data_IF_769865467268
#
_entry.id   IF_769865467268
#
_cell.length_a   1.000
_cell.length_b   1.000
_cell.length_c   1.000
_cell.angle_alpha   90.00
_cell.angle_beta   90.00
_cell.angle_gamma   90.00
#
_symmetry.space_group_name_H-M   'P 1'
#
loop_
_entity.id
_entity.type
_entity.pdbx_description
1 polymer ?
#
# COMPACT_ATOMS: atom_id res chain seq x y z
N UNK A 1 22.32 9.12 3.94
CA UNK A 1 23.62 8.87 3.85
C UNK A 1 24.27 7.80 4.96
N UNK A 2 25.12 6.90 4.77
CA UNK A 2 25.68 6.14 4.78
C UNK A 2 26.53 6.95 6.29
N UNK A 3 26.01 6.39 7.86
CA UNK A 3 26.83 7.30 8.95
C UNK A 3 28.47 6.89 8.64
N UNK A 4 28.81 6.25 7.84
CA UNK A 4 29.84 5.99 7.91
C UNK A 4 30.94 6.07 6.47
N UNK A 5 30.23 7.21 5.19
CA UNK A 5 30.77 7.07 3.66
C UNK A 5 31.11 5.88 3.24
N UNK A 6 30.78 4.79 3.71
CA UNK A 6 31.26 3.96 2.76
C UNK A 6 30.07 2.96 1.75
N UNK A 7 29.35 3.50 1.97
CA UNK A 7 28.66 3.18 0.61
C UNK A 7 28.39 4.08 -0.64
N UNK A 8 28.43 3.65 -1.99
CA UNK A 8 28.74 4.55 -2.73
C UNK A 8 27.48 3.88 -4.11
N UNK A 9 27.22 5.02 -4.46
CA UNK A 9 25.58 4.65 -5.07
C UNK A 9 26.22 4.32 -6.46
N UNK A 10 25.81 3.02 -6.94
CA UNK A 10 26.10 2.88 -8.23
C UNK A 10 24.78 2.96 -9.21
N UNK A 11 24.79 3.58 -10.30
CA UNK A 11 23.80 4.08 -11.25
C UNK A 11 23.96 2.70 -12.07
N UNK A 12 22.81 2.16 -12.35
CA UNK A 12 22.84 1.51 -13.37
C UNK A 12 22.58 2.10 -14.31
N UNK A 13 22.63 1.20 -15.76
CA UNK A 13 22.51 1.31 -17.22
C UNK A 13 20.95 1.49 -17.60
N UNK A 14 19.91 1.07 -16.97
CA UNK A 14 18.94 0.41 -17.34
C UNK A 14 18.07 2.25 -16.40
N UNK A 15 17.21 2.87 -17.14
CA UNK A 15 16.59 3.67 -16.79
C UNK A 15 14.90 3.58 -16.14
N UNK A 16 14.26 4.11 -15.22
CA UNK A 16 12.80 3.79 -14.75
C UNK A 16 12.26 3.90 -16.64
N UNK A 17 11.83 4.89 -17.20
CA UNK A 17 11.67 5.07 -18.40
C UNK A 17 11.87 3.74 -19.84
N UNK A 18 13.02 3.67 -19.34
CA UNK A 18 13.25 1.71 -19.90
C UNK A 18 12.38 0.80 -19.70
N UNK A 19 12.22 0.31 -18.07
CA UNK A 19 11.58 -0.35 -17.59
C UNK A 19 9.96 0.04 -17.76
N UNK A 20 9.19 1.21 -17.92
CA UNK A 20 8.07 1.26 -18.03
C UNK A 20 7.91 0.78 -19.89
N UNK A 21 8.97 1.86 -20.81
CA UNK A 21 8.26 0.92 -22.05
C UNK A 21 8.40 -0.90 -22.15
N UNK A 22 9.04 -1.25 -21.74
CA UNK A 22 9.45 -2.70 -21.93
C UNK A 22 8.05 -3.42 -21.09
N UNK A 23 7.64 -2.30 -19.97
CA UNK A 23 6.15 -3.00 -19.37
C UNK A 23 4.84 -2.74 -20.44
N UNK A 24 4.83 -1.40 -21.26
CA UNK A 24 3.85 -0.68 -21.73
C UNK A 24 3.07 0.24 -20.23
N UNK A 25 3.59 0.44 -19.06
CA UNK A 25 3.03 0.47 -18.25
C UNK A 25 3.68 2.08 -17.22
N UNK A 26 2.80 2.76 -16.55
CA UNK A 26 3.93 3.15 -15.48
C UNK A 26 3.66 2.58 -13.70
N UNK A 27 4.96 2.57 -13.38
CA UNK A 27 5.15 2.24 -12.27
C UNK A 27 4.25 3.31 -11.15
N UNK A 28 3.22 2.21 -10.41
CA UNK A 28 2.63 3.19 -8.96
C UNK A 28 2.84 2.38 -7.78
N UNK A 29 2.41 3.47 -6.99
CA UNK A 29 2.22 2.84 -5.30
C UNK A 29 0.62 3.22 -5.26
N UNK A 30 0.20 2.58 -4.62
CA UNK A 30 -1.24 2.71 -4.63
C UNK A 30 -1.09 2.01 -2.82
N UNK A 31 -1.44 3.13 -1.69
CA UNK A 31 -1.28 2.99 -0.40
C UNK A 31 -2.39 2.66 0.33
N UNK A 32 -2.63 1.85 0.45
CA UNK A 32 -4.29 1.32 1.46
C UNK A 32 -4.16 1.84 2.60
N UNK A 33 -4.58 2.87 3.38
CA UNK A 33 -4.63 2.67 4.91
C UNK A 33 -5.74 2.86 5.32
N UNK A 34 -6.31 2.41 6.71
CA UNK A 34 -7.10 2.95 7.96
C UNK A 34 -7.14 1.46 8.83
N UNK A 35 -8.30 1.35 9.67
CA UNK A 35 -8.24 0.72 10.59
C UNK A 35 -8.09 -1.10 10.53
N UNK A 36 -8.38 -1.73 11.23
CA UNK A 36 -8.21 -3.25 10.93
C UNK A 36 -9.55 -3.60 10.73
N UNK A 37 -10.05 -4.66 9.79
CA UNK A 37 -11.09 -4.82 9.86
C UNK A 37 -11.90 -3.87 8.66
N UNK A 38 -11.55 -2.65 8.18
CA UNK A 38 -11.68 -1.47 7.46
C UNK A 38 -12.24 -1.92 5.91
N UNK A 39 -11.54 -3.17 5.49
CA UNK A 39 -11.51 -3.94 4.33
C UNK A 39 -10.33 -3.68 2.96
N UNK A 40 -8.95 -3.11 3.93
CA UNK A 40 -7.69 -2.72 2.71
C UNK A 40 -7.65 -4.02 2.03
N UNK A 41 -7.19 -5.16 2.75
CA UNK A 41 -6.80 -6.51 1.80
C UNK A 41 -7.89 -6.65 0.93
N UNK A 42 -9.35 -6.98 1.48
CA UNK A 42 -10.32 -7.39 0.36
C UNK A 42 -10.66 -6.48 -0.49
N UNK A 43 -10.12 -5.02 -0.66
CA UNK A 43 -10.62 -4.05 -1.92
C UNK A 43 -9.27 -4.21 -2.55
N UNK A 44 -8.05 -4.11 -1.98
CA UNK A 44 -6.67 -4.52 -2.46
C UNK A 44 -6.61 -5.78 -3.92
N UNK A 45 -7.28 -6.66 -3.57
CA UNK A 45 -7.10 -8.04 -3.71
C UNK A 45 -7.62 -7.61 -5.15
N UNK A 46 -9.17 -7.49 -4.97
CA UNK A 46 -10.45 -7.42 -6.07
C UNK A 46 -9.61 -6.14 -7.40
N UNK A 47 -9.15 -5.11 -6.30
CA UNK A 47 -7.97 -4.13 -7.67
C UNK A 47 -6.45 -5.35 -8.44
N UNK A 48 -5.97 -6.16 -7.43
CA UNK A 48 -5.47 -6.65 -8.26
C UNK A 48 -5.59 -7.33 -9.24
N UNK A 49 -6.50 -7.97 -8.71
CA UNK A 49 -7.34 -9.04 -10.01
C UNK A 49 -8.15 -8.36 -11.10
N UNK A 50 -8.37 -7.07 -10.96
CA UNK A 50 -8.39 -6.47 -12.69
C UNK A 50 -7.83 -5.48 -12.73
N UNK A 51 -6.42 -5.45 -12.35
CA UNK A 51 -5.37 -4.66 -12.91
C UNK A 51 -4.86 -6.16 -13.86
N UNK A 52 -4.71 -7.70 -13.19
CA UNK A 52 -4.27 -8.83 -13.81
C UNK A 52 -5.11 -9.26 -15.07
N UNK A 53 -6.30 -9.06 -15.10
CA UNK A 53 -7.72 -9.36 -15.77
C UNK A 53 -7.31 -8.54 -16.98
N UNK A 54 -6.91 -6.93 -16.63
CA UNK A 54 -6.31 -5.96 -17.84
C UNK A 54 -4.69 -6.07 -18.32
N UNK A 55 -4.41 -6.83 -18.32
CA UNK A 55 -2.97 -7.05 -18.44
C UNK A 55 -2.00 -6.13 -17.76
N UNK A 56 -2.02 -5.42 -16.79
CA UNK A 56 -0.91 -4.97 -16.14
C UNK A 56 -0.43 -6.20 -15.08
N UNK A 57 1.29 -5.39 -15.13
CA UNK A 57 1.79 -6.22 -14.06
C UNK A 57 2.06 -4.97 -12.74
N UNK A 58 1.35 -6.02 -11.41
CA UNK A 58 0.70 -5.56 -10.33
C UNK A 58 1.30 -6.43 -9.19
N UNK A 59 1.52 -6.03 -8.26
CA UNK A 59 1.70 -6.95 -6.75
C UNK A 59 1.26 -6.29 -5.78
N UNK A 60 0.89 -7.27 -4.75
CA UNK A 60 0.04 -6.66 -3.58
C UNK A 60 0.93 -7.43 -2.12
N UNK A 61 1.24 -5.89 -1.62
CA UNK A 61 1.98 -6.00 -0.59
C UNK A 61 1.14 -6.46 0.63
N UNK A 62 0.78 -7.26 1.41
CA UNK A 62 -0.49 -7.41 2.12
C UNK A 62 0.45 -7.46 3.62
N UNK A 63 0.06 -6.52 4.58
CA UNK A 63 0.93 -6.60 5.92
C UNK A 63 1.02 -7.88 6.71
N UNK A 64 0.01 -8.74 6.78
CA UNK A 64 -0.15 -10.17 7.48
C UNK A 64 1.07 -10.77 6.35
N UNK A 65 1.11 -10.88 4.99
CA UNK A 65 1.65 -11.61 4.01
C UNK A 65 3.49 -10.96 4.67
N UNK A 66 3.81 -9.86 4.54
CA UNK A 66 5.23 -9.56 4.64
C UNK A 66 5.62 -9.75 6.35
N UNK A 67 4.59 -9.90 6.86
CA UNK A 67 5.45 -10.17 8.43
C UNK A 67 5.43 -11.44 8.60
N UNK A 68 4.85 -13.03 7.64
CA UNK A 68 5.10 -14.04 7.66
C UNK A 68 6.70 -13.98 6.97
N UNK A 69 7.61 -13.18 6.38
CA UNK A 69 8.34 -13.12 5.51
C UNK A 69 9.68 -11.96 5.89
N UNK A 70 9.45 -11.29 5.36
CA UNK A 70 10.40 -10.15 5.40
C UNK A 70 10.74 -9.12 6.45
N UNK A 71 9.29 -9.45 6.99
CA UNK A 71 9.19 -8.69 8.33
C UNK A 71 9.18 -9.47 9.80
N UNK A 72 9.56 -10.63 9.37
CA UNK A 72 9.16 -12.04 10.75
C UNK A 72 9.73 -11.50 11.64
N UNK A 73 10.97 -10.93 11.90
CA UNK A 73 11.65 -10.65 12.69
C UNK A 73 11.10 -9.55 13.91
N UNK A 74 10.08 -8.51 13.22
CA UNK A 74 9.18 -7.51 13.86
C UNK A 74 8.21 -7.68 14.50
N UNK A 75 7.91 -7.14 15.80
CA UNK A 75 6.67 -7.45 16.91
C UNK A 75 5.65 -5.67 16.61
N UNK A 76 4.63 -5.15 17.39
CA UNK A 76 3.71 -4.67 17.59
C UNK A 76 3.88 -3.24 17.84
N UNK A 77 5.52 -3.23 18.19
CA UNK A 77 5.67 -1.50 19.32
C UNK A 77 5.95 -0.81 17.89
N UNK A 78 5.59 0.52 18.71
CA UNK A 78 5.83 1.58 17.98
C UNK A 78 6.96 1.55 17.29
N UNK A 79 8.61 0.99 17.34
CA UNK A 79 9.66 1.39 16.74
C UNK A 79 8.99 0.22 15.67
N UNK A 80 8.69 -1.23 16.38
CA UNK A 80 8.61 -2.50 15.12
C UNK A 80 7.93 -1.73 14.20
N UNK A 81 6.16 -1.03 14.09
CA UNK A 81 5.70 -0.93 12.87
C UNK A 81 6.21 0.38 12.41
N UNK A 82 7.06 0.77 13.20
CA UNK A 82 7.89 2.27 11.96
C UNK A 82 8.72 1.74 11.02
N UNK A 83 9.69 0.38 11.99
CA UNK A 83 10.53 -0.06 10.78
C UNK A 83 9.78 -1.15 9.69
N UNK A 84 8.03 -1.76 10.38
CA UNK A 84 7.70 -2.24 9.12
C UNK A 84 7.54 -1.50 8.30
N UNK A 85 7.07 -0.40 7.81
CA UNK A 85 6.11 0.63 7.16
C UNK A 85 7.95 1.78 6.31
N UNK A 86 8.58 1.70 6.64
CA UNK A 86 10.29 2.21 6.44
C UNK A 86 10.56 0.80 5.64
N UNK A 87 10.49 -0.73 5.91
CA UNK A 87 11.25 -1.51 4.76
C UNK A 87 10.08 -1.71 3.75
N UNK A 88 8.57 -1.88 4.10
CA UNK A 88 7.46 -2.12 2.83
C UNK A 88 7.63 -0.87 2.13
N UNK A 89 7.92 0.69 2.70
CA UNK A 89 7.68 2.03 1.81
C UNK A 89 9.28 1.61 0.82
N UNK A 90 10.31 1.28 1.15
CA UNK A 90 11.42 0.81 0.35
C UNK A 90 11.44 -0.35 -0.75
N UNK A 91 10.82 -1.79 -0.51
CA UNK A 91 10.15 -1.80 -1.03
C UNK A 91 8.94 -1.88 -2.52
N UNK A 92 8.17 -1.36 -2.27
CA UNK A 92 7.21 -0.34 -3.07
C UNK A 92 7.97 0.57 -4.02
N UNK A 93 9.13 1.11 -3.21
CA UNK A 93 9.91 2.18 -4.42
C UNK A 93 10.59 1.65 -5.50
N UNK A 94 11.16 -0.05 -4.76
CA UNK A 94 11.66 -0.54 -5.85
C UNK A 94 10.71 -1.05 -6.98
N UNK A 95 9.75 -1.94 -6.51
CA UNK A 95 8.51 -2.42 -7.44
C UNK A 95 8.32 -1.16 -8.23
N UNK A 96 8.05 0.14 -7.86
CA UNK A 96 7.60 1.43 -8.54
C UNK A 96 8.55 1.71 -9.90
N UNK A 97 9.86 1.40 -9.24
CA UNK A 97 10.88 1.64 -10.24
C UNK A 97 11.25 0.73 -11.63
N UNK A 98 10.60 -0.69 -10.71
CA UNK A 98 10.77 -1.50 -11.76
C UNK A 98 9.60 -1.11 -12.80
N UNK A 99 8.69 -0.24 -12.83
CA UNK A 99 7.47 -0.38 -13.37
C UNK A 99 6.07 -1.10 -13.23
N UNK A 100 6.17 -1.51 -11.78
CA UNK A 100 5.21 -2.71 -11.58
C UNK A 100 3.94 -1.57 -10.56
N UNK A 101 2.65 -1.87 -11.00
CA UNK A 101 1.60 -0.97 -9.74
C UNK A 101 2.02 -2.20 -8.40
N UNK A 102 2.07 -0.78 -7.43
CA UNK A 102 2.38 -2.21 -5.89
C UNK A 102 0.93 -1.47 -5.27
N UNK A 103 0.56 -2.28 -5.03
CA UNK A 103 -0.68 -2.13 -4.33
C UNK A 103 -0.31 -2.82 -2.57
N UNK A 104 0.09 -1.53 -1.85
CA UNK A 104 0.06 -1.88 0.40
C UNK A 104 -0.94 -2.40 0.85
N UNK A 105 -1.25 -3.14 1.77
CA UNK A 105 -2.25 -2.81 2.34
C UNK A 105 -2.13 -3.04 4.14
N UNK A 106 -1.82 -1.87 4.68
CA UNK A 106 -1.54 -1.69 5.89
C UNK A 106 -2.28 -1.22 6.40
N UNK A 107 -2.10 -0.77 8.02
CA UNK A 107 -3.09 -0.04 8.53
C UNK A 107 -1.79 1.58 9.09
N UNK A 108 -0.72 1.35 8.87
CA UNK A 108 0.13 2.63 8.91
C UNK A 108 -0.40 3.67 9.42
N UNK A 109 -0.75 3.69 10.78
CA UNK A 109 -1.35 4.54 11.53
C UNK A 109 -1.07 6.02 11.86
N UNK A 110 0.05 6.19 11.58
CA UNK A 110 0.65 7.45 11.69
C UNK A 110 1.14 8.03 10.39
N UNK A 111 0.79 9.50 10.17
CA UNK A 111 1.01 10.60 9.41
C UNK A 111 2.32 10.44 8.71
N UNK A 112 2.99 10.35 9.25
CA UNK A 112 4.44 10.83 9.30
C UNK A 112 4.72 9.67 8.41
N UNK A 113 4.81 8.36 8.75
CA UNK A 113 4.83 6.77 8.19
C UNK A 113 4.47 7.06 6.90
N UNK A 114 3.07 7.21 6.52
CA UNK A 114 2.78 7.16 5.06
C UNK A 114 3.23 8.46 4.34
N UNK A 115 3.75 9.69 5.02
CA UNK A 115 4.20 10.65 4.01
C UNK A 115 5.92 10.08 3.65
N UNK A 116 6.30 9.60 5.57
CA UNK A 116 7.60 8.72 4.14
C UNK A 116 7.83 7.87 2.48
N UNK A 117 6.52 7.08 3.41
CA UNK A 117 6.44 6.42 1.75
C UNK A 117 6.01 7.40 0.92
N UNK A 118 5.34 8.15 0.75
CA UNK A 118 5.07 8.94 -0.38
C UNK A 118 6.30 9.43 -0.78
N UNK A 119 7.19 9.75 0.21
CA UNK A 119 8.54 10.36 -0.35
C UNK A 119 9.38 9.38 -1.08
N UNK A 120 9.31 7.98 -0.50
CA UNK A 120 10.07 7.25 -1.20
C UNK A 120 9.11 6.89 -2.67
N UNK A 121 8.17 6.95 -2.60
CA UNK A 121 7.52 6.70 -3.97
C UNK A 121 8.19 7.96 -4.97
N UNK A 122 8.52 8.76 -4.21
CA UNK A 122 8.02 10.12 -5.51
C UNK A 122 7.21 11.22 -5.76
N UNK A 123 7.74 11.71 -6.26
CA UNK A 123 6.45 12.61 -6.95
C UNK A 123 5.46 12.35 -7.97
N UNK A 124 4.01 12.68 -7.83
CA UNK A 124 3.27 11.62 -8.79
C UNK A 124 3.17 10.21 -8.79
N UNK A 125 4.24 9.28 -7.87
CA UNK A 125 4.13 8.06 -8.32
C UNK A 125 3.19 6.98 -6.91
N UNK A 126 2.57 8.19 -6.45
CA UNK A 126 1.85 7.64 -4.65
C UNK A 126 0.70 8.21 -4.78
N UNK A 127 -0.41 6.90 -4.63
CA UNK A 127 -1.68 7.17 -4.26
C UNK A 127 -2.12 6.34 -2.91
N UNK A 128 -2.38 7.65 -1.99
CA UNK A 128 -3.01 7.09 -0.37
C UNK A 128 -4.47 7.33 -0.71
N UNK A 129 -4.66 5.83 -0.52
CA UNK A 129 -6.22 5.53 0.02
C UNK A 129 -6.58 5.38 1.17
N UNK A 130 -7.02 6.08 1.72
CA UNK A 130 -7.96 5.85 2.83
C UNK A 130 -9.30 5.37 3.23
N UNK A 131 -9.36 4.29 3.56
CA UNK A 131 -10.35 3.29 4.00
C UNK A 131 -11.08 3.96 4.93
N UNK A 132 -12.05 4.95 5.16
CA UNK A 132 -12.55 5.41 6.07
C UNK A 132 -13.66 4.75 6.94
N UNK A 133 -13.82 3.24 7.07
CA UNK A 133 -14.86 2.51 7.86
C UNK A 133 -14.57 2.86 9.16
N UNK A 134 -15.75 3.00 9.68
CA UNK A 134 -16.06 3.87 11.50
C UNK A 134 -15.60 2.48 12.26
N UNK A 135 -15.53 2.90 12.98
CA UNK A 135 -15.12 2.06 14.35
C UNK A 135 -15.10 0.61 14.71
N UNK A 136 -16.41 1.35 14.95
CA UNK A 136 -18.23 0.31 15.41
C UNK A 136 -17.85 -0.78 14.63
N UNK A 137 -17.93 0.19 13.04
CA UNK A 137 -18.21 -1.13 11.99
C UNK A 137 -17.02 -2.33 11.74
N UNK A 138 -15.77 -1.44 11.80
CA UNK A 138 -14.46 -2.65 12.28
C UNK A 138 -14.89 -3.37 13.19
N UNK A 139 -15.38 -3.31 14.54
CA UNK A 139 -15.90 -4.11 15.70
C UNK A 139 -16.45 -4.74 15.54
N UNK A 140 -17.30 -4.76 14.22
CA UNK A 140 -18.58 -5.60 14.68
C UNK A 140 -18.26 -6.80 13.32
N UNK A 141 -17.24 -6.30 11.97
CA UNK A 141 -16.84 -7.16 11.74
C UNK A 141 -15.82 -7.98 11.54
N UNK A 142 -14.81 -7.69 12.74
CA UNK A 142 -13.83 -8.69 13.08
C UNK A 142 -13.36 -9.84 12.44
N UNK A 143 -12.75 -9.53 11.23
CA UNK A 143 -12.94 -11.25 10.75
C UNK A 143 -11.73 -11.93 11.21
N UNK A 144 -10.71 -11.26 11.53
CA UNK A 144 -9.79 -11.80 12.48
C UNK A 144 -9.66 -12.02 14.07
N UNK A 145 -10.53 -11.81 14.40
CA UNK A 145 -11.17 -11.80 16.33
C UNK A 145 -10.07 -11.19 17.10
N UNK A 146 -9.26 -9.77 16.36
CA UNK A 146 -8.19 -9.34 16.76
C UNK A 146 -8.82 -7.81 18.17
N UNK A 147 -10.15 -7.29 17.42
CA UNK A 147 -10.59 -6.75 18.54
C UNK A 147 -11.07 -7.43 20.16
N UNK A 148 -11.67 -8.88 19.81
CA UNK A 148 -11.86 -9.46 21.41
C UNK A 148 -10.59 -10.15 22.00
N UNK A 149 -9.42 -9.92 21.54
CA UNK A 149 -8.46 -10.13 21.80
C UNK A 149 -8.11 -8.99 22.81
N UNK A 150 -6.63 -9.36 24.04
CA UNK A 150 -5.95 -8.06 24.74
C UNK A 150 -4.55 -8.26 24.05
N UNK A 151 -4.69 -7.20 23.03
CA UNK A 151 -3.19 -6.98 22.16
C UNK A 151 -3.02 -5.49 22.46
N UNK A 152 -1.75 -5.71 22.67
CA UNK A 152 -1.00 -4.24 23.59
C UNK A 152 -1.09 -3.24 22.23
N UNK A 153 -1.11 -2.01 22.29
CA UNK A 153 -1.20 -0.95 21.44
C UNK A 153 -1.61 -1.05 19.79
N UNK A 154 -2.91 -1.81 20.46
CA UNK A 154 -3.79 -1.97 19.75
C UNK A 154 -4.14 -0.80 18.41
N UNK A 155 -4.57 -0.23 17.38
CA UNK A 155 -4.65 0.19 17.18
C UNK A 155 -6.16 1.03 16.07
N UNK A 156 -6.75 1.93 17.07
CA UNK A 156 -8.34 2.11 16.94
C UNK A 156 -8.71 1.10 18.48
N UNK A 157 -8.08 1.26 19.62
CA UNK A 157 -8.51 0.98 20.74
C UNK A 157 -7.41 0.91 21.94
N UNK A 158 -6.37 0.99 21.75
CA UNK A 158 -5.62 1.50 22.70
C UNK A 158 -4.57 2.43 21.99
N UNK A 159 -4.11 2.42 21.02
CA UNK A 159 -3.05 3.20 19.66
C UNK A 159 -4.10 3.93 19.00
N UNK A 160 -3.52 4.99 18.54
CA UNK A 160 -4.32 6.42 18.17
C UNK A 160 -4.02 5.64 16.68
N UNK A 161 -5.30 6.20 15.89
CA UNK A 161 -4.58 6.44 14.11
C UNK A 161 -4.87 7.42 13.75
N UNK A 162 -4.28 8.00 12.92
CA UNK A 162 -4.18 9.63 12.06
C UNK A 162 -4.82 9.67 11.13
N UNK A 163 -6.16 9.65 10.79
CA UNK A 163 -6.50 9.85 9.37
C UNK A 163 -5.58 10.71 8.31
N UNK A 164 -5.21 10.26 7.10
CA UNK A 164 -5.17 11.57 6.49
C UNK A 164 -5.61 12.53 5.84
N UNK A 165 -4.76 13.34 6.00
CA UNK A 165 -5.00 15.52 5.57
C UNK A 165 -5.95 15.31 4.16
N UNK A 166 -5.51 14.66 2.88
CA UNK A 166 -5.42 15.15 1.73
C UNK A 166 -5.07 13.33 1.08
N UNK A 167 -5.91 12.38 1.46
CA UNK A 167 -5.92 11.50 0.88
C UNK A 167 -6.31 11.85 -0.95
N UNK A 168 -5.56 10.49 -1.77
CA UNK A 168 -5.85 11.14 -2.88
C UNK A 168 -7.73 10.13 -3.46
N UNK A 169 -7.60 9.07 -2.27
CA UNK A 169 -9.52 8.50 -2.57
C UNK A 169 -9.71 8.31 -1.00
N UNK A 170 -10.87 8.82 -1.00
CA UNK A 170 -11.80 8.02 0.21
C UNK A 170 -12.46 7.50 0.05
N UNK A 171 -12.96 6.30 0.25
CA UNK A 171 -13.72 4.54 0.37
C UNK A 171 -14.02 4.82 1.91
N UNK A 172 -15.41 4.81 1.73
CA UNK A 172 -16.49 4.60 2.80
C UNK A 172 -17.18 3.28 2.25
N UNK A 173 -16.74 2.25 3.45
CA UNK A 173 -17.35 0.76 2.98
C UNK A 173 -18.64 0.28 3.83
N UNK A 174 -18.95 1.55 4.09
CA UNK A 174 -20.89 0.94 4.57
C UNK A 174 -22.11 0.89 3.24
N UNK A 175 -22.21 0.21 3.25
CA UNK A 175 -23.40 -0.17 1.79
C UNK A 175 -22.59 -0.14 0.82
N UNK A 176 -21.96 -0.33 0.46
CA UNK A 176 -20.24 -0.36 -0.96
C UNK A 176 -19.84 -1.29 -0.52
N UNK A 177 -20.17 -2.57 -1.95
CA UNK A 177 -19.63 -3.86 -2.04
C UNK A 177 -17.94 -3.51 -2.44
N UNK A 178 -17.05 -4.53 -1.88
CA UNK A 178 -15.24 -4.02 -2.43
C UNK A 178 -15.18 -3.80 -3.76
N UNK A 179 -16.01 -4.82 -4.66
CA UNK A 179 -15.96 -4.56 -6.03
C UNK A 179 -16.30 -2.97 -6.45
N UNK A 180 -17.34 -2.49 -5.75
CA UNK A 180 -17.21 -0.80 -6.45
C UNK A 180 -16.63 0.02 -5.71
N UNK A 181 -15.83 -0.37 -4.49
CA UNK A 181 -14.64 0.03 -3.70
C UNK A 181 -13.33 -0.04 -4.90
N UNK A 182 -13.35 -1.27 -5.14
CA UNK A 182 -12.12 -1.32 -6.19
C UNK A 182 -12.24 -1.02 -7.80
N UNK A 183 -13.43 -0.20 -7.93
CA UNK A 183 -13.69 0.20 -9.12
C UNK A 183 -12.95 1.54 -9.09
N UNK A 184 -13.53 2.20 -8.24
CA UNK A 184 -12.51 3.91 -7.68
C UNK A 184 -11.30 3.56 -7.42
N UNK A 185 -10.70 2.56 -7.24
CA UNK A 185 -9.13 2.66 -6.96
C UNK A 185 -8.99 2.22 -8.82
N UNK A 186 -9.35 1.65 -9.16
CA UNK A 186 -9.26 1.53 -10.74
C UNK A 186 -9.23 2.64 -11.72
N UNK A 187 -10.27 3.43 -11.45
CA UNK A 187 -10.14 4.72 -12.20
C UNK A 187 -9.14 5.92 -11.66
N UNK A 188 -8.56 5.69 -10.45
CA UNK A 188 -7.36 6.46 -10.50
C UNK A 188 -6.14 5.96 -10.75
N UNK A 189 -6.07 4.82 -10.73
CA UNK A 189 -4.82 3.81 -11.24
C UNK A 189 -4.69 4.39 -13.10
N UNK A 190 -6.30 3.94 -13.53
CA UNK A 190 -6.15 4.11 -14.85
C UNK A 190 -5.75 5.66 -15.17
N UNK A 191 -6.12 6.41 -14.38
CA UNK A 191 -5.87 7.80 -14.67
C UNK A 191 -4.22 8.11 -14.71
N UNK A 192 -3.50 7.76 -14.49
CA UNK A 192 -2.21 7.72 -13.80
C UNK A 192 -1.07 6.52 -14.76
N UNK A 193 -1.11 5.67 -14.72
CA UNK A 193 -0.54 4.86 -15.06
C UNK A 193 -0.45 4.54 -16.98
N UNK A 194 -1.45 5.13 -17.24
CA UNK A 194 -1.43 5.22 -18.64
C UNK A 194 -2.47 3.95 -19.08
N UNK A 195 -2.73 3.79 -20.70
CA UNK A 195 -3.04 2.54 -21.42
C UNK A 195 -1.82 1.34 -21.20
N UNK A 196 -1.66 0.49 -21.02
CA UNK A 196 -0.94 -0.97 -21.49
C UNK A 196 -1.15 -1.00 -23.05
N UNK A 197 -0.14 -1.03 -23.44
CA UNK A 197 -0.29 -0.55 -24.93
C UNK A 197 0.44 -2.70 -25.14
N UNK A 198 1.01 -3.35 -24.28
CA UNK A 198 1.52 -4.99 -24.23
C UNK A 198 0.45 -5.68 -24.25
N UNK A 199 0.10 -6.21 -25.98
CA UNK A 199 -0.33 -7.06 -26.17
C UNK A 199 0.14 -8.73 -25.59
N UNK A 200 0.38 -9.63 -24.70
CA UNK A 200 1.57 -10.54 -24.66
C UNK A 200 0.52 -11.51 -25.42
N UNK A 201 1.22 -11.50 -26.75
CA UNK A 201 0.72 -12.78 -27.86
C UNK A 201 1.24 -14.45 -27.27
#
# INVERSE_FOLDING_TARGET
MDKNGNIIRHAGKVTGEQREKVLGQKGLVVWFTGLSGAGKSTIAVEVEKKLADAGYASYLLDGDNIRLGINADLGFTEEDRNENIRRVAEIAALFRDAGIITLVSLISPFRAMREFARERAGEGNFVEVYVGTGLEVCRARDPKGLYRKEIPDFTGKDSRYEEPLNPELVLETEGTTPEECAEKVWQEIIGRVGKNKVSWR
#
